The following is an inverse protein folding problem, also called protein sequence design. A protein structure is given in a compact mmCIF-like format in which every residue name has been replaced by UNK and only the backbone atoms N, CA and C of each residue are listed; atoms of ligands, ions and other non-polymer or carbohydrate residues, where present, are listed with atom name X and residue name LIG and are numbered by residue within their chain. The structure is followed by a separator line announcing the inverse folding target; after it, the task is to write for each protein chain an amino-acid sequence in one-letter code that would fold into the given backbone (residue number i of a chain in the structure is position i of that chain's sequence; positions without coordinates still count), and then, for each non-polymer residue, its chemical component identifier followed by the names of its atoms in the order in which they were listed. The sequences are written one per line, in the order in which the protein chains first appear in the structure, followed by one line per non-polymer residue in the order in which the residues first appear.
data_IF_259749670740
#
_entry.id   IF_259749670740
#
_cell.length_a   1.000
_cell.length_b   1.000
_cell.length_c   1.000
_cell.angle_alpha   90.00
_cell.angle_beta   90.00
_cell.angle_gamma   90.00
#
_symmetry.space_group_name_H-M   'P 1'
#
loop_
_entity.id
_entity.type
_entity.pdbx_description
1 polymer ?
#
# COMPACT_ATOMS: atom_id res chain seq x y z
N UNK A 1 7.94 30.20 8.11
CA UNK A 1 8.72 28.58 8.62
C UNK A 1 9.43 28.11 7.53
N UNK A 2 10.76 27.54 7.37
CA UNK A 2 11.62 27.18 6.45
C UNK A 2 11.03 26.10 5.75
N UNK A 3 10.90 25.89 4.69
CA UNK A 3 10.67 24.50 4.03
C UNK A 3 11.70 24.01 2.85
N UNK A 4 12.00 22.36 2.91
CA UNK A 4 12.44 21.60 2.24
C UNK A 4 11.96 21.22 0.95
N UNK A 5 12.35 21.65 -0.35
CA UNK A 5 11.89 21.59 -1.63
C UNK A 5 13.06 20.58 -2.01
N UNK A 6 12.38 19.53 -2.69
CA UNK A 6 12.93 18.23 -3.59
C UNK A 6 12.16 18.43 -5.23
N UNK A 7 13.06 19.42 -5.96
CA UNK A 7 12.21 19.55 -7.15
C UNK A 7 12.98 17.95 -7.88
N UNK A 8 11.99 17.62 -8.61
CA UNK A 8 11.65 16.64 -9.54
C UNK A 8 10.66 16.41 -10.63
N UNK A 9 11.38 15.77 -11.79
CA UNK A 9 10.57 16.00 -13.07
C UNK A 9 9.11 15.43 -12.69
N UNK A 10 8.39 14.72 -12.52
CA UNK A 10 7.22 14.04 -12.13
C UNK A 10 6.86 13.75 -11.02
N UNK A 11 6.13 14.39 -10.20
CA UNK A 11 6.11 14.12 -8.79
C UNK A 11 5.21 12.52 -7.81
N UNK A 12 4.52 12.47 -9.04
CA UNK A 12 4.17 10.68 -8.81
C UNK A 12 5.05 9.67 -9.00
N UNK A 13 5.71 9.66 -10.16
CA UNK A 13 7.03 9.12 -10.10
C UNK A 13 7.86 9.37 -8.89
N UNK A 14 8.06 10.42 -8.38
CA UNK A 14 8.79 10.38 -7.33
C UNK A 14 8.22 9.79 -6.37
N UNK A 15 7.35 9.81 -5.98
CA UNK A 15 6.49 9.32 -4.32
C UNK A 15 6.66 8.25 -4.83
N UNK A 16 5.85 7.43 -6.07
CA UNK A 16 5.98 5.76 -6.40
C UNK A 16 7.91 5.21 -5.67
N UNK A 17 8.94 5.99 -6.03
CA UNK A 17 10.01 5.55 -5.91
C UNK A 17 10.20 5.16 -4.71
N UNK A 18 10.37 6.36 -3.70
CA UNK A 18 9.99 6.59 -2.22
C UNK A 18 9.12 5.46 -1.21
N UNK A 19 8.06 5.43 -1.93
CA UNK A 19 7.46 4.15 -1.24
C UNK A 19 8.06 3.15 -2.01
N UNK A 20 8.36 2.45 -2.89
CA UNK A 20 9.23 1.18 -3.30
C UNK A 20 10.31 1.03 -1.91
N UNK A 21 11.64 2.20 -2.35
CA UNK A 21 12.82 2.47 -1.15
C UNK A 21 12.06 2.24 0.44
N UNK A 22 10.88 2.57 0.56
CA UNK A 22 9.99 2.22 2.22
C UNK A 22 10.16 1.05 1.89
N UNK A 23 9.22 0.61 0.88
CA UNK A 23 8.70 -1.33 0.86
C UNK A 23 9.62 -2.20 0.97
N UNK A 24 11.06 -2.22 0.44
CA UNK A 24 12.16 -2.96 0.47
C UNK A 24 12.41 -2.89 1.79
N UNK A 25 12.76 -2.07 2.84
CA UNK A 25 12.78 -1.77 4.71
C UNK A 25 12.11 -2.91 5.38
N UNK A 26 10.77 -3.74 4.68
CA UNK A 26 10.04 -4.65 5.60
C UNK A 26 10.41 -5.88 4.83
N UNK A 27 10.50 -6.83 5.79
CA UNK A 27 11.14 -8.21 5.03
C UNK A 27 9.72 -9.29 5.15
N UNK A 28 8.60 -9.09 5.58
CA UNK A 28 7.18 -9.69 5.08
C UNK A 28 6.60 -9.44 3.98
N UNK A 29 5.88 -10.11 3.51
CA UNK A 29 5.66 -10.41 2.34
C UNK A 29 3.89 -9.39 1.65
N UNK A 30 4.16 -8.33 0.64
CA UNK A 30 3.42 -7.67 0.05
C UNK A 30 2.30 -8.20 -0.84
N UNK A 31 1.29 -8.28 -0.61
CA UNK A 31 -0.03 -8.76 -1.78
C UNK A 31 -0.66 -8.30 -2.24
N UNK A 32 -0.74 -8.07 -3.80
CA UNK A 32 -1.77 -7.04 -4.45
C UNK A 32 -3.21 -7.75 -5.00
N UNK A 33 -4.12 -6.88 -4.50
CA UNK A 33 -5.55 -7.55 -5.02
C UNK A 33 -5.30 -6.68 -6.37
N UNK A 34 -5.92 -7.00 -7.60
CA UNK A 34 -6.60 -6.22 -8.73
C UNK A 34 -7.75 -6.96 -9.34
N UNK A 35 -8.23 -6.09 -10.60
CA UNK A 35 -8.71 -6.57 -11.00
C UNK A 35 -10.17 -5.41 -11.35
N UNK A 36 -11.35 -6.09 -12.51
CA UNK A 36 -12.26 -4.66 -12.37
C UNK A 36 -13.52 -4.76 -11.49
N UNK A 37 -13.91 -6.30 -10.90
CA UNK A 37 -15.21 -6.40 -10.32
C UNK A 37 -14.04 -7.43 -8.94
N UNK A 38 -15.01 -6.88 -7.48
CA UNK A 38 -14.89 -8.22 -6.74
C UNK A 38 -13.55 -8.07 -5.81
N UNK A 39 -12.77 -7.00 -5.95
CA UNK A 39 -11.54 -6.49 -5.16
C UNK A 39 -11.98 -6.09 -3.75
N UNK A 40 -13.32 -5.32 -3.48
CA UNK A 40 -13.15 -5.70 -1.99
C UNK A 40 -13.62 -6.49 -1.34
N UNK A 41 -14.54 -7.49 -2.30
CA UNK A 41 -14.97 -8.86 -1.20
C UNK A 41 -14.03 -9.60 -0.96
N UNK A 42 -13.19 -10.00 -1.97
CA UNK A 42 -11.83 -10.77 -2.21
C UNK A 42 -10.75 -10.26 -1.03
N UNK A 43 -10.56 -9.16 -1.01
CA UNK A 43 -10.02 -8.13 0.28
C UNK A 43 -10.38 -8.70 2.07
N UNK A 44 -12.10 -8.21 2.11
CA UNK A 44 -12.69 -8.65 2.92
C UNK A 44 -12.41 -10.50 3.74
N UNK A 45 -12.65 -11.03 2.69
CA UNK A 45 -12.70 -12.39 2.85
C UNK A 45 -11.15 -13.22 3.11
N UNK A 46 -9.92 -12.61 2.28
CA UNK A 46 -8.55 -12.78 2.95
C UNK A 46 -8.43 -12.12 4.44
N UNK A 47 -9.01 -10.75 4.62
CA UNK A 47 -8.59 -10.10 6.00
C UNK A 47 -9.21 -11.02 7.04
N UNK A 48 -10.77 -11.45 7.03
CA UNK A 48 -11.58 -12.65 8.31
C UNK A 48 -10.61 -13.86 8.05
N UNK A 49 -10.26 -14.76 7.19
CA UNK A 49 -9.87 -15.61 7.16
C UNK A 49 -8.42 -15.78 7.85
N UNK A 50 -7.37 -14.72 7.01
CA UNK A 50 -5.99 -14.55 7.99
C UNK A 50 -6.01 -14.05 9.56
N UNK A 51 -6.83 -12.97 9.56
CA UNK A 51 -7.06 -12.12 10.65
C UNK A 51 -6.94 -13.05 12.07
N UNK A 52 -6.96 -14.07 12.34
CA UNK A 52 -7.15 -14.88 13.11
C UNK A 52 -6.15 -15.61 13.90
N UNK A 53 -4.55 -15.56 12.54
CA UNK A 53 -3.25 -16.00 13.11
C UNK A 53 -2.25 -14.87 12.65
N UNK A 54 -2.47 -14.12 11.98
CA UNK A 54 -1.79 -12.99 11.16
C UNK A 54 -2.13 -11.89 11.67
N UNK A 55 -1.19 -10.79 11.89
CA UNK A 55 -1.55 -9.40 11.57
C UNK A 55 -1.16 -8.97 10.11
N UNK A 56 -1.95 -8.59 9.84
CA UNK A 56 -2.07 -7.89 8.31
C UNK A 56 -2.27 -6.33 8.10
N UNK A 57 -1.01 -5.43 7.91
CA UNK A 57 -1.86 -4.42 7.01
C UNK A 57 -2.32 -4.16 6.02
N UNK A 58 -3.21 -2.89 5.70
CA UNK A 58 -3.73 -2.79 4.11
C UNK A 58 -3.91 -1.62 4.15
N UNK A 59 -4.29 -0.71 2.88
CA UNK A 59 -4.75 0.31 2.72
C UNK A 59 -5.57 0.96 3.01
N UNK A 60 -5.75 2.44 3.90
CA UNK A 60 -6.52 2.70 4.57
C UNK A 60 -8.41 3.02 3.60
N UNK A 61 -9.51 2.57 3.69
CA UNK A 61 -10.33 2.83 3.28
C UNK A 61 -10.34 2.92 1.33
N UNK A 62 -10.03 4.02 0.88
CA UNK A 62 -10.01 3.46 -0.78
C UNK A 62 -8.99 3.58 -1.72
N UNK A 63 -8.08 4.06 -0.86
CA UNK A 63 -6.46 4.03 -1.36
C UNK A 63 -6.18 3.41 -2.24
N UNK A 64 -6.64 3.10 -3.46
CA UNK A 64 -6.35 2.19 -4.33
C UNK A 64 -5.49 2.89 -5.72
N UNK A 65 -5.55 4.19 -5.36
CA UNK A 65 -5.48 5.04 -7.16
C UNK A 65 -3.58 4.70 -7.06
N UNK A 66 -3.01 5.06 -8.23
CA UNK A 66 -1.94 5.51 -8.46
C UNK A 66 -1.02 6.35 -7.51
N UNK A 67 -1.70 6.89 -6.69
CA UNK A 67 -1.45 7.66 -5.62
C UNK A 67 -1.57 7.38 -4.79
N UNK A 68 -2.43 6.57 -3.96
CA UNK A 68 -3.44 6.16 -2.55
C UNK A 68 -2.02 5.05 -2.37
N UNK A 69 -1.89 4.19 -3.39
CA UNK A 69 -1.05 2.71 -2.96
C UNK A 69 0.12 3.18 -2.53
N UNK A 70 1.16 4.09 -3.05
CA UNK A 70 2.27 4.58 -2.57
C UNK A 70 2.09 5.53 -1.44
N UNK A 71 1.02 6.06 -0.81
CA UNK A 71 0.91 7.04 0.18
C UNK A 71 0.61 6.06 1.65
N UNK A 72 -0.25 4.68 1.06
CA UNK A 72 -1.08 3.60 1.98
C UNK A 72 0.51 2.73 2.43
N UNK A 73 1.82 2.54 1.38
CA UNK A 73 2.80 1.54 1.76
C UNK A 73 3.66 2.92 2.42
N UNK A 74 4.03 4.18 2.86
CA UNK A 74 4.54 5.33 3.05
C UNK A 74 3.66 4.86 4.29
N UNK A 75 2.45 4.79 4.65
CA UNK A 75 2.07 5.12 6.00
C UNK A 75 2.15 3.65 6.90
N UNK A 76 3.02 2.52 6.67
CA UNK A 76 3.49 1.23 6.93
C UNK A 76 4.08 1.42 7.97
N UNK A 77 3.81 1.15 9.30
CA UNK A 77 4.87 1.29 10.84
C UNK A 77 4.61 0.04 11.24
N UNK A 78 5.69 -0.69 11.97
CA UNK A 78 5.78 -1.50 12.51
C UNK A 78 6.37 -2.81 11.83
N UNK A 79 5.89 -4.45 12.42
CA UNK A 79 5.96 -5.80 11.78
C UNK A 79 4.68 -5.92 11.74
N UNK A 80 4.59 -6.69 10.48
CA UNK A 80 3.45 -7.28 10.18
C UNK A 80 3.73 -8.66 9.70
N UNK A 81 2.95 -10.12 9.64
CA UNK A 81 3.11 -11.04 8.82
C UNK A 81 2.95 -10.85 7.36
N UNK A 82 1.81 -9.96 6.92
CA UNK A 82 1.70 -9.87 5.52
C UNK A 82 0.63 -8.00 5.49
N UNK A 83 1.39 -7.79 4.35
CA UNK A 83 0.71 -6.28 3.82
C UNK A 83 -0.36 -6.58 2.74
N UNK A 84 -1.46 -6.29 2.44
CA UNK A 84 -2.59 -6.73 1.40
C UNK A 84 -3.17 -5.58 1.21
N UNK A 85 -2.78 -4.75 -0.45
CA UNK A 85 -2.88 -3.92 -1.26
C UNK A 85 -4.23 -4.05 -2.33
N UNK A 86 -5.01 -2.83 -1.99
CA UNK A 86 -5.58 -3.04 -3.32
C UNK A 86 -5.33 -2.05 -4.05
N UNK A 87 -4.99 -2.29 -5.37
CA UNK A 87 -4.43 -1.33 -6.57
C UNK A 87 -5.77 -1.91 -8.00
N UNK A 88 -6.35 -0.06 -8.10
CA UNK A 88 -7.62 -0.21 -9.00
C UNK A 88 -6.19 0.78 -10.09
N UNK A 89 -6.87 -0.08 -11.19
CA UNK A 89 -6.57 0.04 -12.74
C UNK A 89 -7.19 1.14 -12.98
N UNK A 90 -7.17 2.33 -13.36
CA UNK A 90 -7.46 3.16 -13.93
C UNK A 90 -6.47 4.40 -14.65
#
# INVERSE_FOLDING_TARGET
KKASFLVVENSLKALQKIAIAHRKQFHFSFIGITGSNGKTIVKEWLNFLLSYKYSIIRNPKSYNSQVGVPLSILGVEGNFDFGIFEAGIS
#
